data_IF_429973438887
#
_entry.id   IF_429973438887
#
_cell.length_a   1.000
_cell.length_b   1.000
_cell.length_c   1.000
_cell.angle_alpha   90.00
_cell.angle_beta   90.00
_cell.angle_gamma   90.00
#
_symmetry.space_group_name_H-M   'P 1'
#
loop_
_entity.id
_entity.type
_entity.pdbx_description
1 polymer ?
#
# COMPACT_ATOMS: atom_id res chain seq x y z
N UNK A 1 5.63 4.52 3.16
CA UNK A 1 7.00 5.32 3.18
C UNK A 1 8.26 5.60 3.93
N UNK A 2 8.96 5.74 3.70
CA UNK A 2 10.22 5.61 4.72
C UNK A 2 11.23 6.55 5.15
N UNK A 3 10.21 7.43 5.70
CA UNK A 3 10.72 8.42 6.53
C UNK A 3 11.38 7.93 7.77
N UNK A 4 11.69 6.63 8.32
CA UNK A 4 12.26 5.90 9.47
C UNK A 4 13.89 5.33 8.79
N UNK A 5 14.08 5.47 7.31
CA UNK A 5 15.63 5.19 6.98
C UNK A 5 16.46 5.96 6.68
N UNK A 6 15.95 7.42 6.44
CA UNK A 6 17.07 8.62 6.06
C UNK A 6 16.52 9.69 7.10
N UNK A 7 17.34 10.53 7.65
CA UNK A 7 17.03 12.44 8.20
C UNK A 7 16.83 13.20 6.87
N UNK A 8 17.39 12.84 5.74
CA UNK A 8 16.85 13.36 4.39
C UNK A 8 15.71 13.64 3.89
N UNK A 9 14.75 12.44 4.67
CA UNK A 9 12.97 12.21 4.09
C UNK A 9 12.85 13.73 4.80
N UNK A 10 13.23 14.12 6.02
CA UNK A 10 12.34 14.95 6.69
C UNK A 10 12.99 16.65 5.56
N UNK A 11 13.89 17.13 5.37
CA UNK A 11 14.39 18.22 4.27
C UNK A 11 13.77 17.99 3.29
N UNK A 12 13.07 16.72 2.51
CA UNK A 12 12.84 16.53 0.79
C UNK A 12 11.17 16.61 1.13
N UNK A 13 10.82 15.71 2.18
CA UNK A 13 9.23 15.35 2.85
C UNK A 13 8.10 16.60 2.86
N UNK A 14 7.19 16.31 2.36
CA UNK A 14 5.90 17.53 2.48
C UNK A 14 5.25 16.88 3.91
N UNK A 15 4.72 17.96 4.61
CA UNK A 15 3.99 18.17 5.89
C UNK A 15 2.58 19.26 5.34
N UNK A 16 1.99 18.32 5.29
CA UNK A 16 0.53 19.09 5.18
C UNK A 16 0.41 19.87 4.18
N UNK A 17 1.02 19.50 2.89
CA UNK A 17 1.31 19.74 1.53
C UNK A 17 2.34 20.52 1.07
N UNK A 18 3.65 21.12 2.20
CA UNK A 18 4.28 21.87 1.75
C UNK A 18 5.69 21.25 2.03
N UNK A 19 6.72 21.74 1.37
CA UNK A 19 7.46 20.71 1.08
C UNK A 19 8.43 21.59 2.55
N UNK A 20 9.28 20.68 3.34
CA UNK A 20 10.05 20.89 4.36
C UNK A 20 11.37 21.01 4.07
N UNK A 21 12.24 21.22 4.16
CA UNK A 21 13.51 22.18 4.54
C UNK A 21 14.20 23.00 3.60
N UNK A 22 14.27 22.45 2.16
CA UNK A 22 15.08 23.11 1.41
C UNK A 22 13.73 23.94 -0.17
N UNK A 23 14.01 25.47 -0.25
CA UNK A 23 13.35 25.56 -1.54
C UNK A 23 13.82 25.12 -2.46
N UNK A 24 13.23 25.64 -3.97
CA UNK A 24 13.48 25.46 -5.26
C UNK A 24 15.22 25.58 -5.42
N UNK A 25 15.34 26.53 -4.56
CA UNK A 25 16.96 27.79 -5.00
C UNK A 25 17.95 26.87 -4.56
N UNK A 26 17.49 25.88 -3.16
CA UNK A 26 18.62 25.15 -2.64
C UNK A 26 18.76 25.83 -1.44
N UNK A 27 18.30 27.15 -0.88
CA UNK A 27 18.05 27.55 0.26
C UNK A 27 17.34 26.88 1.32
N UNK A 28 17.56 26.54 2.76
CA UNK A 28 17.12 26.00 3.93
C UNK A 28 15.45 27.20 4.43
N UNK A 29 14.62 26.28 4.02
CA UNK A 29 13.60 27.13 4.88
C UNK A 29 13.09 26.57 6.05
N UNK A 30 13.16 27.14 7.15
CA UNK A 30 12.64 26.74 8.78
C UNK A 30 11.26 26.91 8.37
N UNK A 31 10.39 25.45 8.40
CA UNK A 31 8.52 25.32 8.89
C UNK A 31 8.56 24.91 10.09
N UNK A 32 7.33 25.51 10.55
CA UNK A 32 6.49 25.15 11.50
C UNK A 32 5.81 24.25 11.19
N UNK A 33 5.65 23.09 11.17
CA UNK A 33 4.60 22.41 10.91
C UNK A 33 3.53 21.90 12.23
N UNK A 34 2.87 22.24 11.77
CA UNK A 34 0.97 21.76 12.78
C UNK A 34 1.02 20.54 12.26
N UNK A 35 0.62 19.40 13.00
CA UNK A 35 0.56 17.97 12.94
C UNK A 35 -0.38 17.40 13.94
N UNK A 36 -1.83 16.82 13.43
CA UNK A 36 -2.51 16.73 14.96
C UNK A 36 -2.36 14.58 14.55
N UNK A 37 -1.63 13.96 16.10
CA UNK A 37 -0.92 12.94 16.04
C UNK A 37 -1.88 12.66 16.99
N UNK A 38 -2.07 11.14 17.07
CA UNK A 38 -2.36 9.93 18.20
C UNK A 38 -1.31 10.36 18.78
N UNK A 39 -1.63 10.03 20.43
CA UNK A 39 -0.48 9.77 21.19
C UNK A 39 0.71 8.39 21.29
N UNK A 40 0.33 7.52 19.91
CA UNK A 40 0.96 6.54 19.76
C UNK A 40 2.10 7.01 18.54
N UNK A 41 1.49 7.93 17.84
CA UNK A 41 2.61 8.29 16.52
C UNK A 41 3.21 9.26 17.22
N UNK A 42 2.69 10.18 18.09
CA UNK A 42 3.59 11.23 18.97
C UNK A 42 5.01 10.81 19.95
N UNK A 43 5.12 9.83 20.53
CA UNK A 43 5.43 8.71 21.58
C UNK A 43 6.65 8.15 20.10
N UNK A 44 6.21 7.48 19.12
CA UNK A 44 6.82 6.61 18.10
C UNK A 44 7.78 8.22 17.20
N UNK A 45 7.12 9.30 17.19
CA UNK A 45 8.09 10.61 16.52
C UNK A 45 8.95 11.08 17.76
N UNK A 46 8.92 11.00 18.85
CA UNK A 46 9.86 11.44 20.10
C UNK A 46 10.99 10.55 20.30
N UNK A 47 10.72 8.63 19.65
CA UNK A 47 11.99 7.93 19.82
C UNK A 47 12.80 8.25 18.18
N UNK A 48 12.18 8.47 17.72
CA UNK A 48 12.77 8.92 15.93
C UNK A 48 13.54 9.76 15.66
N UNK A 49 13.14 11.20 16.04
CA UNK A 49 13.67 12.38 15.98
C UNK A 49 13.73 13.42 16.88
N UNK A 50 14.76 14.74 16.98
CA UNK A 50 15.26 15.26 17.94
C UNK A 50 14.17 16.39 17.40
N UNK A 51 13.04 17.27 18.08
CA UNK A 51 12.52 17.91 17.99
C UNK A 51 13.15 19.46 18.60
N UNK A 52 12.89 20.74 18.09
CA UNK A 52 13.26 21.67 18.09
C UNK A 52 11.74 22.53 18.58
N UNK A 53 11.59 23.42 19.03
CA UNK A 53 10.58 24.23 19.96
C UNK A 53 9.09 23.69 19.47
N UNK A 54 9.17 22.36 20.47
CA UNK A 54 8.23 21.73 20.33
C UNK A 54 6.94 22.74 21.03
N UNK A 55 6.06 22.80 20.57
CA UNK A 55 4.96 23.82 21.44
C UNK A 55 3.00 22.40 21.11
N UNK A 56 2.55 22.62 21.92
CA UNK A 56 1.56 21.86 22.39
C UNK A 56 0.08 22.78 21.99
N UNK A 57 -0.64 22.85 20.63
CA UNK A 57 -1.31 23.72 20.38
C UNK A 57 -2.88 23.51 21.10
N UNK A 58 -3.53 22.33 20.55
CA UNK A 58 -4.83 21.55 21.42
C UNK A 58 -4.49 20.02 21.26
N UNK A 59 -5.14 19.69 22.33
CA UNK A 59 -5.61 18.08 22.56
C UNK A 59 -6.84 17.59 23.24
N UNK A 60 -7.17 16.83 23.28
CA UNK A 60 -8.12 15.57 23.27
C UNK A 60 -8.20 13.83 23.90
N UNK A 61 -8.55 14.42 24.91
CA UNK A 61 -8.43 12.37 25.01
C UNK A 61 -10.15 12.04 25.10
N UNK A 62 -9.99 10.83 25.12
CA UNK A 62 -11.08 9.80 24.83
C UNK A 62 -11.39 8.76 26.27
N UNK A 63 -12.36 8.67 26.74
CA UNK A 63 -12.48 7.32 27.66
C UNK A 63 -12.61 5.89 26.86
N UNK A 64 -11.57 5.31 27.28
CA UNK A 64 -11.46 3.91 27.15
C UNK A 64 -12.51 2.97 27.61
N UNK A 65 -13.07 2.21 26.51
CA UNK A 65 -14.10 1.03 26.52
C UNK A 65 -12.56 -0.45 25.87
N UNK A 66 -13.08 -1.52 26.89
CA UNK A 66 -12.38 -2.77 26.45
C UNK A 66 -13.54 -3.56 25.70
N UNK A 67 -12.97 -4.52 24.82
CA UNK A 67 -13.86 -5.12 24.49
C UNK A 67 -15.11 -5.26 23.48
N UNK A 68 -15.10 -4.05 23.28
CA UNK A 68 -16.20 -3.32 21.99
C UNK A 68 -16.41 -4.07 21.27
N UNK A 69 -15.46 -4.89 20.52
CA UNK A 69 -15.67 -5.72 19.25
C UNK A 69 -15.28 -7.04 19.26
N UNK A 70 -15.21 -7.51 20.06
CA UNK A 70 -14.14 -8.65 20.71
C UNK A 70 -15.04 -9.82 19.84
N UNK A 71 -16.34 -9.95 19.73
CA UNK A 71 -17.87 -10.70 19.70
C UNK A 71 -17.48 -11.25 18.03
N UNK A 72 -16.95 -10.16 17.48
CA UNK A 72 -17.16 -9.42 16.02
C UNK A 72 -15.98 -10.18 15.41
N UNK A 73 -15.25 -9.78 16.23
CA UNK A 73 -13.50 -9.91 15.58
C UNK A 73 -13.10 -11.40 16.01
N UNK A 74 -13.70 -12.19 16.50
CA UNK A 74 -13.84 -13.36 17.13
C UNK A 74 -14.17 -14.38 15.99
N UNK A 75 -15.64 -13.87 16.02
CA UNK A 75 -16.13 -15.12 14.74
C UNK A 75 -15.82 -14.55 13.02
N UNK A 76 -15.43 -13.33 12.57
CA UNK A 76 -14.54 -13.69 11.73
C UNK A 76 -13.13 -14.17 11.63
N UNK A 77 -12.82 -13.96 12.71
CA UNK A 77 -11.30 -14.22 12.85
C UNK A 77 -11.54 -15.56 12.66
N UNK A 78 -12.21 -16.90 13.26
CA UNK A 78 -12.37 -17.93 13.09
C UNK A 78 -13.35 -18.55 12.07
N UNK A 79 -14.02 -17.61 11.28
CA UNK A 79 -14.60 -17.99 10.14
C UNK A 79 -12.78 -17.78 8.80
N UNK A 80 -12.40 -16.87 8.72
CA UNK A 80 -11.39 -16.94 7.97
C UNK A 80 -10.42 -18.05 8.26
N UNK A 81 -9.72 -18.26 9.81
CA UNK A 81 -8.80 -19.53 10.29
C UNK A 81 -9.66 -21.06 9.67
N UNK A 82 -10.48 -21.31 9.30
CA UNK A 82 -11.65 -22.72 9.34
C UNK A 82 -12.32 -22.13 8.47
N UNK A 83 -12.08 -21.44 7.42
CA UNK A 83 -11.99 -21.53 6.04
C UNK A 83 -11.97 -22.48 5.02
N UNK A 84 -12.59 -23.55 4.38
CA UNK A 84 -12.14 -24.67 3.39
C UNK A 84 -12.35 -24.52 2.17
N UNK A 85 -12.90 -22.91 1.92
CA UNK A 85 -12.86 -22.43 0.29
C UNK A 85 -12.65 -20.62 0.38
N UNK A 86 -11.75 -20.38 -0.73
CA UNK A 86 -11.24 -19.20 -1.01
C UNK A 86 -12.41 -18.04 -0.86
N UNK A 87 -13.45 -18.09 -1.23
CA UNK A 87 -14.50 -17.09 -0.81
C UNK A 87 -15.06 -17.06 0.07
N UNK A 88 -15.06 -18.06 1.23
CA UNK A 88 -15.20 -17.77 2.68
C UNK A 88 -14.50 -17.03 3.51
N UNK A 89 -13.17 -17.42 3.15
CA UNK A 89 -12.11 -16.67 3.70
C UNK A 89 -11.63 -15.15 3.18
N UNK A 90 -11.97 -14.95 1.73
CA UNK A 90 -11.79 -13.83 1.13
C UNK A 90 -12.82 -12.72 1.86
N UNK A 91 -14.14 -13.35 2.04
CA UNK A 91 -15.54 -13.04 2.83
C UNK A 91 -15.07 -12.46 4.31
N UNK A 92 -14.35 -13.50 4.98
CA UNK A 92 -13.73 -12.93 6.73
C UNK A 92 -12.93 -11.87 6.48
N UNK A 93 -12.09 -12.34 5.39
CA UNK A 93 -11.33 -10.71 5.24
C UNK A 93 -11.82 -9.50 5.31
N UNK A 94 -12.42 -9.63 4.11
CA UNK A 94 -13.63 -8.39 4.29
C UNK A 94 -14.00 -7.74 5.44
N UNK A 95 -14.59 -8.72 5.70
CA UNK A 95 -16.01 -8.04 7.73
C UNK A 95 -15.12 -7.62 8.26
N UNK A 96 -13.40 -8.30 8.19
CA UNK A 96 -12.39 -7.83 9.57
C UNK A 96 -12.31 -6.47 9.25
N UNK A 97 -11.71 -5.62 8.04
CA UNK A 97 -11.13 -4.35 6.94
C UNK A 97 -12.25 -3.78 7.37
N UNK A 98 -13.36 -4.21 7.02
CA UNK A 98 -14.65 -3.30 7.00
C UNK A 98 -14.83 -2.34 8.23
N UNK A 99 -14.80 -3.42 9.53
CA UNK A 99 -14.90 -2.92 10.67
C UNK A 99 -14.03 -1.30 10.54
N UNK A 100 -12.85 -1.55 10.58
CA UNK A 100 -12.16 -0.31 10.41
C UNK A 100 -12.96 0.39 9.66
N UNK A 101 -12.34 0.31 8.05
CA UNK A 101 -13.13 1.82 7.16
C UNK A 101 -14.37 2.12 7.51
N UNK A 102 -15.13 1.42 8.26
CA UNK A 102 -16.63 2.08 8.73
C UNK A 102 -16.44 3.23 9.19
N UNK A 103 -15.34 2.95 10.33
CA UNK A 103 -14.89 4.19 11.44
C UNK A 103 -14.29 5.52 10.66
N UNK A 104 -13.27 4.90 9.85
CA UNK A 104 -12.71 6.03 8.91
C UNK A 104 -13.57 6.68 7.57
N UNK A 105 -14.53 6.30 7.58
CA UNK A 105 -15.17 7.12 5.89
C UNK A 105 -15.41 8.04 6.45
N UNK A 106 -15.37 8.99 5.42
CA UNK A 106 -15.49 10.42 5.65
C UNK A 106 -17.11 11.02 4.90
N UNK A 107 -17.93 11.73 5.58
CA UNK A 107 -19.10 12.10 5.76
C UNK A 107 -18.96 12.51 3.85
N UNK A 108 -18.78 13.06 3.32
CA UNK A 108 -18.28 13.63 2.28
C UNK A 108 -18.12 12.23 1.11
N UNK A 109 -19.29 11.82 0.62
CA UNK A 109 -19.75 11.46 -0.57
C UNK A 109 -19.53 12.10 -1.36
N UNK A 110 -19.04 11.19 -3.04
CA UNK A 110 -19.56 11.64 -4.29
C UNK A 110 -19.82 10.64 -4.73
N UNK A 111 -21.18 10.11 -5.65
CA UNK A 111 -21.81 9.08 -6.45
C UNK A 111 -21.49 9.74 -7.34
N UNK A 112 -21.46 8.76 -8.90
CA UNK A 112 -21.81 9.16 -10.29
C UNK A 112 -23.15 8.60 -10.10
N UNK A 113 -24.21 9.49 -10.59
CA UNK A 113 -25.26 8.96 -10.91
C UNK A 113 -25.40 9.17 -12.83
N UNK A 114 -25.74 7.66 -13.30
CA UNK A 114 -25.85 7.80 -14.96
C UNK A 114 -27.75 7.93 -14.92
N UNK A 115 -27.82 8.86 -16.33
CA UNK A 115 -29.27 9.89 -16.45
C UNK A 115 -28.90 9.41 -18.60
N UNK A 116 -30.20 8.90 -18.79
CA UNK A 116 -29.87 9.00 -19.66
C UNK A 116 -31.13 9.81 -20.58
N UNK A 117 -30.13 11.10 -21.67
CA UNK A 117 -30.67 11.79 -21.96
C UNK A 117 -30.09 12.29 -23.29
N UNK A 118 -31.45 12.46 -24.54
CA UNK A 118 -31.02 12.71 -25.93
C UNK A 118 -30.49 11.85 -26.40
N UNK A 119 -30.87 10.42 -26.09
CA UNK A 119 -30.10 9.42 -26.77
C UNK A 119 -29.04 9.29 -26.30
N UNK A 120 -28.38 10.00 -25.24
CA UNK A 120 -27.00 9.45 -24.64
C UNK A 120 -26.86 9.45 -23.07
N UNK A 121 -26.02 8.39 -22.67
CA UNK A 121 -25.66 8.19 -21.24
C UNK A 121 -24.99 9.08 -20.91
N UNK A 122 -25.08 9.90 -19.86
CA UNK A 122 -24.43 11.54 -18.82
C UNK A 122 -24.12 10.24 -17.57
N UNK A 123 -22.97 11.04 -17.07
CA UNK A 123 -22.52 10.71 -15.69
C UNK A 123 -22.68 11.84 -15.42
N UNK A 124 -23.13 12.29 -14.04
CA UNK A 124 -23.03 13.30 -13.58
C UNK A 124 -22.18 12.82 -11.58
N UNK A 125 -21.87 13.97 -10.89
CA UNK A 125 -21.18 13.72 -9.75
C UNK A 125 -22.23 14.67 -8.72
N UNK A 126 -23.00 13.74 -7.95
CA UNK A 126 -23.59 14.16 -6.98
C UNK A 126 -22.87 13.77 -5.68
N UNK A 127 -22.55 15.24 -5.16
CA UNK A 127 -22.00 15.51 -3.85
C UNK A 127 -22.89 15.18 -2.42
N UNK A 128 -22.85 14.38 -1.54
CA UNK A 128 -23.88 14.14 -0.87
C UNK A 128 -23.40 14.21 0.69
N UNK A 129 -23.52 14.86 1.46
CA UNK A 129 -23.58 15.32 2.51
C UNK A 129 -24.51 15.05 3.81
N UNK A 130 -25.34 14.14 3.30
CA UNK A 130 -26.27 13.19 4.05
C UNK A 130 -25.24 11.64 5.34
N UNK A 131 -24.37 11.36 4.72
CA UNK A 131 -23.74 10.21 5.13
C UNK A 131 -23.25 10.48 6.52
N UNK A 132 -24.30 10.05 7.77
CA UNK A 132 -23.11 10.38 9.04
C UNK A 132 -21.76 10.08 9.53
N UNK A 133 -21.27 10.67 9.91
CA UNK A 133 -19.70 10.32 9.65
C UNK A 133 -19.26 9.33 10.41
N UNK A 134 -18.18 8.69 10.51
CA UNK A 134 -17.32 7.58 11.10
C UNK A 134 -17.12 8.21 12.13
N UNK A 135 -16.85 7.46 13.31
CA UNK A 135 -15.74 7.78 14.88
C UNK A 135 -14.55 7.79 14.26
N UNK A 136 -13.79 8.85 13.73
CA UNK A 136 -12.76 8.88 13.36
C UNK A 136 -11.42 8.65 14.19
N UNK A 137 -11.81 9.12 15.46
CA UNK A 137 -11.02 8.85 16.70
C UNK A 137 -10.37 7.01 16.79
N UNK A 138 -11.26 6.04 16.62
CA UNK A 138 -11.53 4.83 16.65
C UNK A 138 -10.24 4.35 15.08
N UNK A 139 -10.72 4.91 13.85
CA UNK A 139 -9.94 4.88 12.67
C UNK A 139 -8.20 5.68 12.80
N UNK A 140 -8.15 6.26 13.79
CA UNK A 140 -6.74 7.17 13.76
C UNK A 140 -6.15 6.14 14.79
N UNK A 141 -6.57 5.79 15.76
CA UNK A 141 -5.47 5.03 16.68
C UNK A 141 -5.86 3.98 16.01
N UNK A 142 -6.34 2.86 15.23
CA UNK A 142 -6.02 1.34 14.68
C UNK A 142 -4.52 1.57 13.61
N UNK A 143 -4.88 2.39 12.71
CA UNK A 143 -3.68 2.89 12.11
C UNK A 143 -2.53 3.14 12.70
N UNK A 144 -2.47 4.23 13.84
CA UNK A 144 -1.21 4.28 14.59
C UNK A 144 -0.40 3.11 14.88
N UNK A 145 -1.53 2.22 16.05
CA UNK A 145 -1.05 1.01 16.60
C UNK A 145 -0.07 0.08 15.48
N UNK A 146 -1.11 0.13 13.65
CA UNK A 146 -0.62 -0.32 13.01
C UNK A 146 0.73 -0.09 12.22
N UNK A 147 0.95 1.27 12.24
CA UNK A 147 2.02 2.21 11.71
C UNK A 147 3.50 1.92 12.65
N UNK A 148 2.87 2.03 14.23
CA UNK A 148 4.01 1.90 15.02
C UNK A 148 4.51 0.62 15.19
N UNK A 149 3.39 -0.30 15.11
CA UNK A 149 4.20 -1.77 14.86
C UNK A 149 5.12 -2.16 13.70
N UNK A 150 4.13 -1.87 12.45
CA UNK A 150 5.28 -1.82 11.44
C UNK A 150 6.82 -1.02 11.64
N UNK A 151 6.57 -0.15 12.10
CA UNK A 151 7.73 0.64 11.74
C UNK A 151 8.49 0.29 13.32
N UNK A 152 8.16 -0.46 14.05
CA UNK A 152 9.10 -0.57 15.72
C UNK A 152 10.16 -1.87 14.80
N UNK A 153 9.29 -2.64 13.76
CA UNK A 153 10.06 -3.97 13.20
C UNK A 153 10.95 -3.88 12.13
N UNK A 154 10.82 -2.94 11.51
CA UNK A 154 11.75 -1.88 10.76
C UNK A 154 12.70 -1.81 11.17
N UNK A 155 12.82 -0.62 12.36
CA UNK A 155 14.12 0.12 13.25
C UNK A 155 14.50 -1.25 13.67
N UNK A 156 14.06 -2.25 14.28
CA UNK A 156 14.84 -3.01 14.77
C UNK A 156 15.86 -4.22 13.71
N UNK A 157 15.19 -3.82 12.54
CA UNK A 157 16.04 -4.60 10.94
C UNK A 157 17.13 -3.53 10.17
N UNK A 158 16.84 -2.51 10.67
CA UNK A 158 17.38 -1.35 10.03
C UNK A 158 18.30 -1.80 9.42
N UNK A 159 19.48 -2.37 9.56
CA UNK A 159 20.86 -2.68 8.34
C UNK A 159 20.25 -3.57 7.09
N UNK A 160 19.28 -4.75 7.34
CA UNK A 160 18.71 -5.38 6.46
C UNK A 160 17.27 -5.28 5.67
N UNK A 161 16.59 -4.02 6.88
CA UNK A 161 15.24 -3.33 5.97
C UNK A 161 15.26 -2.67 4.29
N UNK A 162 14.28 -2.93 3.69
CA UNK A 162 14.50 -2.87 2.34
C UNK A 162 13.00 -1.94 2.31
N UNK A 163 12.54 -2.31 2.72
CA UNK A 163 10.80 -1.89 2.19
C UNK A 163 9.86 -2.19 3.16
N UNK A 164 8.84 -1.28 3.09
CA UNK A 164 7.64 -2.10 4.06
C UNK A 164 6.08 -0.98 3.53
N UNK A 165 5.24 -2.08 3.52
CA UNK A 165 3.69 -1.51 3.41
C UNK A 165 2.80 -1.62 4.03
N UNK A 166 2.30 -0.87 4.90
CA UNK A 166 1.05 -0.71 5.67
C UNK A 166 1.40 -1.95 6.80
N UNK A 167 1.47 -3.29 6.54
CA UNK A 167 1.73 -4.95 7.07
C UNK A 167 2.31 -5.35 6.91
N UNK A 168 3.34 -4.91 6.02
CA UNK A 168 4.49 -6.27 5.75
C UNK A 168 5.66 -4.90 5.73
N UNK A 169 6.90 -6.29 5.95
CA UNK A 169 8.24 -5.60 5.92
C UNK A 169 8.81 -7.07 5.03
N UNK A 170 10.50 -5.55 4.26
CA UNK A 170 10.80 -6.76 3.29
C UNK A 170 12.41 -6.43 3.49
N UNK A 171 12.92 -7.64 3.94
CA UNK A 171 14.22 -7.70 4.40
C UNK A 171 15.31 -8.08 3.48
N UNK A 172 16.66 -8.05 3.01
CA UNK A 172 18.02 -8.93 2.29
C UNK A 172 18.64 -9.70 3.67
N UNK A 173 19.48 -10.53 2.96
CA UNK A 173 20.63 -11.03 3.37
C UNK A 173 20.62 -11.72 4.82
N UNK A 174 19.39 -11.71 5.08
CA UNK A 174 18.66 -12.81 6.68
C UNK A 174 17.32 -13.90 6.42
N UNK A 175 17.50 -14.61 7.23
CA UNK A 175 16.57 -15.69 7.42
C UNK A 175 15.32 -15.40 8.45
N UNK A 176 14.37 -15.62 7.88
CA UNK A 176 13.13 -15.30 8.38
C UNK A 176 12.93 -15.60 10.22
N UNK A 177 14.01 -16.22 10.94
CA UNK A 177 14.51 -16.73 11.97
C UNK A 177 15.40 -15.61 12.77
N UNK A 178 16.06 -14.27 11.91
CA UNK A 178 16.92 -13.61 11.89
C UNK A 178 16.53 -12.53 12.52
N UNK A 179 15.14 -11.90 11.73
CA UNK A 179 14.02 -11.02 11.90
C UNK A 179 13.61 -10.79 13.15
N UNK A 180 14.01 -9.50 13.53
CA UNK A 180 13.99 -9.00 15.04
C UNK A 180 12.56 -8.46 15.61
N UNK A 181 12.10 -8.23 16.81
CA UNK A 181 10.66 -7.42 16.48
C UNK A 181 9.49 -7.79 16.16
N UNK A 182 9.44 -8.90 15.72
CA UNK A 182 8.74 -9.44 14.90
C UNK A 182 8.31 -10.86 15.07
N UNK A 183 7.13 -11.05 16.39
CA UNK A 183 6.83 -12.12 17.05
C UNK A 183 6.52 -12.82 15.47
N UNK A 184 6.41 -14.34 15.64
CA UNK A 184 6.02 -14.84 13.88
C UNK A 184 4.46 -15.75 15.15
N UNK A 185 3.24 -16.16 13.85
CA UNK A 185 2.69 -17.20 13.88
C UNK A 185 1.73 -16.67 12.94
N UNK A 186 1.00 -18.49 12.74
CA UNK A 186 0.38 -18.25 11.04
C UNK A 186 -0.82 -17.63 10.96
N UNK A 187 -1.29 -17.51 12.87
CA UNK A 187 -2.57 -16.74 12.51
C UNK A 187 -3.23 -15.96 13.68
N UNK A 188 -2.11 -15.69 14.77
CA UNK A 188 -3.19 -14.67 16.20
C UNK A 188 -2.55 -13.40 15.52
N UNK A 189 -3.38 -12.63 15.95
CA UNK A 189 -3.30 -10.92 15.71
C UNK A 189 -1.81 -10.75 16.56
N UNK A 190 -1.54 -9.31 16.00
CA UNK A 190 -0.59 -8.99 16.53
C UNK A 190 0.84 -9.84 16.16
N UNK A 191 0.78 -10.41 15.29
CA UNK A 191 2.00 -11.46 15.48
C UNK A 191 2.39 -11.12 13.64
N UNK A 192 3.54 -11.96 13.47
CA UNK A 192 4.03 -11.53 11.87
C UNK A 192 4.08 -13.21 11.30
N UNK A 193 3.56 -12.79 9.75
CA UNK A 193 3.04 -14.49 9.39
C UNK A 193 4.50 -14.19 8.43
N UNK A 194 5.43 -15.05 8.29
CA UNK A 194 5.69 -15.31 6.90
C UNK A 194 5.39 -15.52 5.76
N UNK A 195 5.59 -15.08 4.60
CA UNK A 195 4.98 -14.89 3.56
C UNK A 195 6.00 -15.88 2.36
N UNK A 196 7.17 -15.62 2.21
CA UNK A 196 8.00 -15.53 1.14
C UNK A 196 9.60 -15.42 1.14
N UNK A 197 10.42 -15.90 0.64
CA UNK A 197 11.59 -15.37 0.66
C UNK A 197 11.74 -15.38 -0.79
N UNK A 198 12.97 -14.70 -1.15
CA UNK A 198 13.05 -14.11 -2.96
C UNK A 198 14.83 -13.84 -2.96
N UNK A 199 15.31 -14.32 -4.05
CA UNK A 199 16.91 -14.52 -3.93
C UNK A 199 17.18 -12.74 -5.06
N UNK A 200 16.55 -12.59 -5.40
CA UNK A 200 16.63 -11.33 -6.80
C UNK A 200 15.45 -10.63 -6.49
N UNK A 201 15.43 -9.12 -5.70
CA UNK A 201 14.36 -8.13 -6.21
C UNK A 201 14.62 -6.86 -6.52
N UNK A 202 13.46 -6.37 -7.17
CA UNK A 202 13.60 -4.71 -7.54
C UNK A 202 12.81 -3.64 -6.76
N UNK A 203 13.10 -2.89 -5.39
CA UNK A 203 12.05 -2.01 -5.20
C UNK A 203 12.42 -0.46 -5.99
N UNK A 204 11.25 -0.27 -6.56
CA UNK A 204 11.33 1.04 -7.56
C UNK A 204 10.88 2.39 -6.80
N UNK A 205 9.43 2.07 -5.91
CA UNK A 205 9.30 2.82 -5.26
C UNK A 205 8.06 2.51 -4.36
N UNK A 206 7.30 3.31 -3.36
CA UNK A 206 6.27 2.88 -3.13
C UNK A 206 5.07 2.05 -3.44
N UNK A 207 4.82 0.60 -3.23
CA UNK A 207 3.68 0.01 -4.29
C UNK A 207 3.99 0.02 -5.16
N UNK A 208 5.53 -0.57 -5.33
CA UNK A 208 6.18 -0.88 -6.94
C UNK A 208 7.15 -1.60 -6.99
N UNK A 209 7.20 -2.87 -6.97
CA UNK A 209 8.11 -4.02 -6.87
C UNK A 209 8.03 -4.95 -7.83
N UNK A 210 9.04 -5.92 -7.83
CA UNK A 210 9.50 -7.07 -8.26
C UNK A 210 10.05 -8.22 -7.33
N UNK A 211 9.64 -9.49 -7.10
CA UNK A 211 10.43 -10.28 -6.56
C UNK A 211 10.54 -11.24 -6.98
N UNK A 212 11.93 -12.16 -7.25
CA UNK A 212 12.13 -13.10 -7.54
C UNK A 212 11.70 -14.49 -6.77
N UNK A 213 10.58 -14.99 -6.31
CA UNK A 213 10.30 -15.65 -5.12
C UNK A 213 10.67 -17.22 -5.13
N UNK A 214 11.21 -17.77 -4.08
CA UNK A 214 12.04 -19.20 -4.66
C UNK A 214 11.24 -19.81 -3.45
N UNK A 215 11.05 -19.30 -1.91
CA UNK A 215 10.50 -20.16 -0.88
C UNK A 215 8.98 -18.99 -0.34
N UNK A 216 8.02 -20.37 0.13
CA UNK A 216 6.72 -19.74 0.49
C UNK A 216 6.64 -20.63 2.12
N UNK A 217 6.23 -20.18 2.87
CA UNK A 217 5.56 -20.40 4.21
C UNK A 217 6.96 -21.37 4.61
N UNK A 218 8.37 -21.14 4.46
CA UNK A 218 9.23 -21.83 4.68
C UNK A 218 9.87 -22.92 4.07
N UNK A 219 8.91 -23.22 3.27
CA UNK A 219 9.95 -24.52 1.99
C UNK A 219 9.70 -23.67 0.89
N UNK A 220 10.71 -24.35 0.34
CA UNK A 220 11.60 -23.97 -1.21
C UNK A 220 10.24 -24.49 -2.20
N UNK A 221 9.95 -23.68 -3.34
CA UNK A 221 9.12 -23.62 -4.34
C UNK A 221 9.68 -24.65 -5.33
N UNK A 222 9.41 -25.42 -6.08
CA UNK A 222 9.83 -25.86 -7.23
C UNK A 222 9.42 -25.71 -8.54
N UNK A 223 8.82 -24.33 -8.57
CA UNK A 223 8.94 -23.16 -10.10
C UNK A 223 9.23 -21.72 -9.27
N UNK A 224 9.93 -21.26 -9.03
CA UNK A 224 10.03 -19.74 -8.89
C UNK A 224 9.36 -18.95 -9.45
N UNK A 225 8.48 -17.94 -8.87
CA UNK A 225 8.17 -16.79 -9.47
C UNK A 225 8.45 -15.75 -9.49
N UNK A 226 7.86 -14.72 -10.41
CA UNK A 226 8.22 -13.39 -9.97
C UNK A 226 6.61 -12.61 -9.46
N UNK A 227 6.71 -12.25 -8.23
CA UNK A 227 5.77 -11.54 -7.21
C UNK A 227 5.82 -10.02 -8.08
N UNK A 228 4.43 -9.25 -8.63
CA UNK A 228 4.93 -8.13 -9.18
C UNK A 228 3.72 -7.40 -8.27
N UNK A 229 4.24 -6.10 -7.92
CA UNK A 229 3.56 -5.24 -7.25
C UNK A 229 3.34 -3.73 -8.08
N UNK A 230 2.69 -3.49 -8.84
CA UNK A 230 2.95 -2.14 -9.00
C UNK A 230 1.55 -1.39 -9.00
N UNK A 231 1.82 -0.07 -8.41
CA UNK A 231 0.53 0.54 -7.95
C UNK A 231 -0.25 1.21 -9.48
N UNK A 232 -1.61 0.61 -9.74
CA UNK A 232 -2.48 1.31 -11.21
C UNK A 232 -2.31 -0.09 -11.81
N UNK A 233 -1.26 -0.62 -12.19
CA UNK A 233 -1.32 -1.93 -12.99
C UNK A 233 -2.18 -2.68 -12.95
N UNK A 234 -3.19 -2.76 -14.18
CA UNK A 234 -3.93 -4.34 -14.18
C UNK A 234 -3.89 -4.91 -14.68
N UNK A 235 -4.40 -6.37 -14.88
CA UNK A 235 -4.20 -7.43 -15.01
C UNK A 235 -3.29 -7.89 -16.39
N UNK A 236 -3.88 -7.38 -17.46
CA UNK A 236 -3.43 -7.52 -18.34
C UNK A 236 -1.95 -7.28 -18.86
N UNK A 237 -1.45 -5.74 -18.25
CA UNK A 237 -0.11 -5.12 -18.42
C UNK A 237 0.91 -6.39 -17.54
N UNK A 238 0.43 -6.93 -16.36
CA UNK A 238 0.93 -7.65 -15.05
C UNK A 238 1.41 -9.35 -15.55
N UNK A 239 0.27 -9.56 -16.34
CA UNK A 239 0.67 -11.44 -17.50
C UNK A 239 1.83 -10.79 -18.69
N UNK A 240 1.42 -9.79 -18.85
CA UNK A 240 2.60 -9.55 -20.20
C UNK A 240 4.28 -9.10 -19.54
N UNK A 241 4.40 -8.59 -18.65
CA UNK A 241 5.28 -7.82 -17.46
C UNK A 241 6.04 -9.75 -17.13
N UNK A 242 4.77 -10.36 -16.59
CA UNK A 242 5.68 -11.60 -15.73
C UNK A 242 5.78 -12.62 -17.61
N UNK A 243 5.19 -12.58 -18.39
CA UNK A 243 6.03 -13.16 -19.58
C UNK A 243 7.26 -12.76 -19.87
N UNK A 244 7.26 -11.70 -19.75
CA UNK A 244 9.24 -11.01 -20.32
C UNK A 244 9.70 -11.46 -19.58
N UNK A 245 9.39 -11.16 -17.83
CA UNK A 245 10.38 -11.33 -17.39
C UNK A 245 11.02 -13.03 -17.25
N UNK A 246 9.98 -14.32 -17.37
CA UNK A 246 10.30 -15.54 -17.58
C UNK A 246 10.91 -15.62 -19.01
N UNK A 247 10.20 -15.08 -19.71
CA UNK A 247 10.92 -15.71 -21.07
C UNK A 247 12.24 -14.60 -21.29
N UNK A 248 12.73 -13.80 -20.39
CA UNK A 248 13.53 -13.22 -20.75
C UNK A 248 13.69 -11.90 -21.54
N UNK A 249 12.75 -11.69 -22.45
CA UNK A 249 12.65 -11.09 -23.92
C UNK A 249 11.32 -10.00 -23.80
N UNK A 250 11.26 -9.04 -23.97
CA UNK A 250 9.85 -8.06 -24.27
C UNK A 250 9.58 -8.02 -26.02
N UNK A 251 8.23 -8.68 -25.81
CA UNK A 251 7.49 -8.63 -27.36
C UNK A 251 6.98 -7.16 -27.62
N UNK A 252 7.21 -6.34 -28.39
CA UNK A 252 6.79 -5.08 -28.97
C UNK A 252 6.08 -5.39 -30.47
N UNK A 253 4.68 -4.82 -30.48
CA UNK A 253 3.99 -4.83 -32.16
C UNK A 253 4.15 -3.37 -32.55
N UNK A 254 4.69 -2.94 -33.38
CA UNK A 254 4.58 -1.42 -34.09
C UNK A 254 4.72 -1.75 -35.48
N UNK A 255 3.78 -0.77 -35.99
CA UNK A 255 3.25 -0.76 -37.69
C UNK A 255 3.69 -2.19 -38.15
N UNK A 256 2.56 -3.06 -37.67
CA UNK A 256 2.27 -4.52 -38.21
C UNK A 256 3.82 -5.17 -38.28
N UNK A 257 5.28 -4.94 -37.45
CA UNK A 257 6.04 -5.66 -37.52
C UNK A 257 6.07 -6.04 -35.72
N UNK A 258 6.67 -7.09 -35.83
CA UNK A 258 6.83 -7.61 -33.68
C UNK A 258 8.32 -7.54 -34.10
N UNK A 259 9.03 -6.92 -32.79
CA UNK A 259 10.58 -6.72 -32.46
C UNK A 259 10.39 -7.49 -31.10
N UNK A 260 11.27 -8.11 -30.94
CA UNK A 260 11.92 -8.75 -29.47
C UNK A 260 12.78 -8.10 -29.30
N UNK A 261 12.94 -8.27 -28.19
CA UNK A 261 14.05 -7.63 -27.46
C UNK A 261 14.54 -8.02 -26.04
N UNK A 262 15.75 -7.85 -25.56
CA UNK A 262 16.15 -9.28 -23.94
C UNK A 262 15.51 -7.88 -23.25
N UNK A 263 14.75 -8.61 -22.32
CA UNK A 263 14.54 -7.91 -20.95
C UNK A 263 14.76 -9.29 -19.70
N UNK A 264 15.20 -8.11 -18.91
CA UNK A 264 15.52 -8.80 -17.64
C UNK A 264 15.07 -7.77 -15.88
N UNK A 265 15.54 -8.45 -14.70
CA UNK A 265 14.74 -7.26 -13.89
C UNK A 265 15.30 -6.51 -13.69
N UNK A 266 16.32 -6.16 -14.44
CA UNK A 266 17.24 -4.79 -14.47
C UNK A 266 15.87 -3.79 -15.15
N UNK A 267 15.52 -4.17 -16.34
CA UNK A 267 15.08 -3.70 -17.05
C UNK A 267 13.32 -2.39 -16.28
N UNK A 268 12.67 -3.44 -14.99
CA UNK A 268 11.74 -3.18 -14.02
C UNK A 268 12.19 -1.39 -13.28
N UNK A 269 11.59 -0.59 -13.74
CA UNK A 269 12.26 0.44 -13.64
C UNK A 269 11.03 1.84 -13.63
N UNK A 270 11.48 2.97 -13.63
CA UNK A 270 10.79 4.35 -13.93
C UNK A 270 11.05 4.25 -15.70
N UNK A 271 9.92 4.57 -16.22
CA UNK A 271 9.52 4.65 -17.58
C UNK A 271 9.54 3.49 -17.96
N UNK A 272 9.32 2.50 -17.72
CA UNK A 272 8.67 1.10 -17.99
C UNK A 272 7.18 1.43 -18.90
N UNK A 273 7.16 0.80 -19.80
CA UNK A 273 5.47 0.48 -20.42
C UNK A 273 5.39 -0.65 -20.50
N UNK A 274 4.23 -0.56 -20.25
CA UNK A 274 3.74 -2.43 -20.44
C UNK A 274 1.92 -2.55 -21.46
N UNK A 275 1.98 -3.08 -22.28
CA UNK A 275 0.37 -3.11 -23.05
C UNK A 275 -0.22 -3.63 -22.30
N UNK A 276 -1.13 -4.22 -22.75
CA UNK A 276 -2.37 -5.15 -22.65
C UNK A 276 -3.35 -4.33 -21.11
N UNK A 277 -2.98 -2.94 -21.14
CA UNK A 277 -4.16 -2.05 -20.31
C UNK A 277 -5.87 -1.91 -21.04
N UNK A 278 -6.66 -1.54 -20.19
CA UNK A 278 -7.84 -1.27 -20.93
C UNK A 278 -8.47 -0.12 -20.10
N UNK A 279 -8.92 1.07 -20.86
CA UNK A 279 -9.01 2.29 -20.60
C UNK A 279 -10.99 2.43 -20.95
N UNK A 280 -11.58 2.90 -20.16
CA UNK A 280 -12.76 3.10 -20.42
C UNK A 280 -12.78 4.34 -21.56
N UNK A 281 -13.20 4.61 -22.43
CA UNK A 281 -13.52 6.28 -23.15
C UNK A 281 -14.91 5.97 -23.65
N UNK A 282 -15.75 7.14 -23.18
CA UNK A 282 -16.96 7.60 -23.50
C UNK A 282 -16.68 7.92 -24.40
N UNK A 283 -18.01 7.39 -25.48
CA UNK A 283 -18.61 7.98 -27.13
C UNK A 283 -19.41 8.11 -27.07
N UNK A 284 -19.94 8.15 -28.34
CA UNK A 284 -21.37 8.45 -28.35
C UNK A 284 -22.29 7.30 -28.56
N UNK A 285 -23.19 7.04 -27.48
CA UNK A 285 -23.83 5.67 -27.70
C UNK A 285 -23.52 5.12 -26.15
N UNK A 286 -22.30 5.51 -25.49
CA UNK A 286 -22.31 4.45 -24.40
C UNK A 286 -20.69 4.90 -23.91
N UNK A 287 -19.63 3.57 -23.53
CA UNK A 287 -18.55 3.19 -22.92
C UNK A 287 -18.13 2.20 -23.53
N UNK A 288 -16.42 2.41 -24.26
CA UNK A 288 -15.95 1.41 -24.85
C UNK A 288 -14.51 1.32 -24.03
N UNK A 289 -13.90 0.03 -24.30
CA UNK A 289 -13.04 -0.26 -23.49
C UNK A 289 -11.78 0.13 -24.68
N UNK A 290 -11.47 0.93 -24.46
CA UNK A 290 -9.67 1.04 -25.52
C UNK A 290 -8.51 0.34 -24.78
N UNK A 291 -7.23 -0.13 -25.72
CA UNK A 291 -6.45 -0.37 -25.33
C UNK A 291 -5.56 0.82 -25.07
N UNK A 292 -4.97 0.50 -23.94
CA UNK A 292 -3.65 1.56 -23.28
C UNK A 292 -2.56 0.92 -22.71
N UNK A 293 -1.61 1.74 -22.66
CA UNK A 293 -0.45 1.23 -22.00
C UNK A 293 0.06 1.57 -20.48
N UNK A 294 0.56 1.05 -19.83
CA UNK A 294 0.67 1.15 -18.56
C UNK A 294 1.88 1.85 -18.68
N UNK A 295 2.14 3.07 -17.94
CA UNK A 295 3.29 3.67 -18.06
C UNK A 295 3.91 4.12 -16.44
N UNK A 296 5.11 3.00 -15.54
CA UNK A 296 5.62 2.85 -14.28
C UNK A 296 6.24 4.70 -14.60
N UNK A 297 5.51 5.09 -13.59
CA UNK A 297 6.30 6.56 -12.96
C UNK A 297 6.81 6.97 -12.22
#
# INVERSE_FOLDING_TARGET
STWYKSNEWLETSRVNGERYGYDIEGKYIEIKPILTLTMTDFYLLLEHYDLDELEILDGCYFDKTIGLFDEYIDYWAQLKINATNPVDRQLAKLMLNNLYGKFSSSDDSSYKIFDYEDGHLHARTIESHEKESGYIPIGSAITSYARNFTITAAQANYESFVYADTDSIHCHDVTADDIKGAPRHETAFNHWKYEASWDDAIFVRQKTYVEHVTEENLEKIDEPYFNIKCAGMGEGPRQNLTRWLNGGYKKVSEADEVYITPFGLTDFKVGLAVEGNLKAKIVSGGTVLVENVYKMR
#
